data_IF_732184491068
#
_entry.id   IF_732184491068
#
_cell.length_a   1.000
_cell.length_b   1.000
_cell.length_c   1.000
_cell.angle_alpha   90.00
_cell.angle_beta   90.00
_cell.angle_gamma   90.00
#
_symmetry.space_group_name_H-M   'P 1'
#
loop_
_entity.id
_entity.type
_entity.pdbx_description
1 polymer ?
#
# COMPACT_ATOMS: atom_id res chain seq x y z
N UNK A 1 8.64 -1.11 35.49
CA UNK A 1 8.99 -0.70 34.47
C UNK A 1 8.23 -0.97 33.41
N UNK A 2 7.32 -0.01 32.65
CA UNK A 2 6.67 -0.37 31.55
C UNK A 2 7.22 -1.62 30.48
N UNK A 3 7.09 -2.50 30.06
CA UNK A 3 7.75 -3.19 29.18
C UNK A 3 7.12 -2.64 27.79
N UNK A 4 7.54 -1.98 26.65
CA UNK A 4 7.11 -1.95 25.57
C UNK A 4 6.10 -2.86 25.23
N UNK A 5 5.31 -2.54 24.21
CA UNK A 5 4.15 -3.48 23.77
C UNK A 5 3.74 -3.65 22.43
N UNK A 6 3.89 -3.91 21.87
CA UNK A 6 3.46 -3.57 20.02
C UNK A 6 1.77 -4.63 19.68
N UNK A 7 1.55 -3.45 19.27
CA UNK A 7 0.04 -4.27 18.33
C UNK A 7 0.28 -4.65 17.30
N UNK A 8 -0.22 -6.04 16.66
CA UNK A 8 0.25 -6.29 15.33
C UNK A 8 -1.44 -6.38 15.00
N UNK A 9 -1.87 -6.21 13.52
CA UNK A 9 -3.39 -6.08 12.56
C UNK A 9 -3.04 -7.18 11.55
N UNK A 10 -3.63 -8.34 12.14
CA UNK A 10 -3.61 -9.07 11.11
C UNK A 10 -5.26 -9.42 9.86
N UNK A 11 -5.42 -8.46 8.67
CA UNK A 11 -6.39 -8.65 8.40
C UNK A 11 -6.92 -9.67 7.62
N UNK A 12 -8.01 -9.77 6.95
CA UNK A 12 -8.59 -10.68 5.43
C UNK A 12 -7.67 -11.23 4.89
N UNK A 13 -7.33 -12.32 4.38
CA UNK A 13 -6.74 -13.10 3.07
C UNK A 13 -7.47 -11.92 1.95
N UNK A 14 -6.57 -11.25 1.39
CA UNK A 14 -7.02 -10.28 -0.26
C UNK A 14 -7.26 -11.44 -1.05
N UNK A 15 -8.11 -12.02 -1.54
CA UNK A 15 -8.49 -12.90 -2.68
C UNK A 15 -7.65 -12.08 -4.19
N UNK A 16 -6.66 -12.73 -4.72
CA UNK A 16 -6.31 -12.05 -5.97
C UNK A 16 -7.20 -12.51 -7.39
N UNK A 17 -7.65 -11.66 -7.84
CA UNK A 17 -8.76 -11.95 -8.78
C UNK A 17 -7.94 -12.24 -10.38
N UNK A 18 -8.52 -13.20 -10.93
CA UNK A 18 -7.88 -13.39 -12.21
C UNK A 18 -8.82 -13.93 -13.50
N UNK A 19 -8.92 -12.47 -14.26
CA UNK A 19 -9.57 -12.33 -15.33
C UNK A 19 -8.93 -13.02 -17.00
N UNK A 20 -9.13 -12.30 -18.62
CA UNK A 20 -9.22 -12.88 -19.71
C UNK A 20 -7.73 -11.79 -19.64
N UNK A 21 -7.68 -10.96 -19.21
CA UNK A 21 -6.13 -9.67 -19.42
C UNK A 21 -5.42 -9.56 -17.98
N UNK A 22 -3.71 -10.07 -18.48
CA UNK A 22 -3.09 -10.20 -17.21
C UNK A 22 -2.91 -8.56 -16.62
N UNK A 23 -2.77 -7.47 -17.95
CA UNK A 23 -2.24 -6.42 -17.38
C UNK A 23 -3.42 -5.71 -16.87
N UNK A 24 -4.60 -5.73 -16.64
CA UNK A 24 -5.93 -5.43 -16.09
C UNK A 24 -6.00 -6.09 -14.21
N UNK A 25 -5.63 -7.11 -14.70
CA UNK A 25 -5.49 -8.15 -13.48
C UNK A 25 -4.56 -7.72 -12.11
N UNK A 26 -3.13 -7.25 -13.04
CA UNK A 26 -2.50 -6.70 -11.86
C UNK A 26 -2.24 -5.19 -11.65
N UNK A 27 -3.53 -4.19 -12.20
CA UNK A 27 -3.62 -3.37 -12.35
C UNK A 27 -4.77 -3.06 -10.96
N UNK A 28 -5.48 -4.36 -11.33
CA UNK A 28 -6.92 -4.14 -10.06
C UNK A 28 -6.21 -4.92 -8.57
N UNK A 29 -5.84 -5.86 -8.89
CA UNK A 29 -5.10 -6.25 -7.80
C UNK A 29 -4.17 -5.05 -6.80
N UNK A 30 -3.18 -5.02 -7.68
CA UNK A 30 -1.97 -3.62 -7.36
C UNK A 30 -3.07 -2.58 -7.00
N UNK A 31 -3.99 -1.86 -6.75
CA UNK A 31 -4.98 -0.65 -6.42
C UNK A 31 -5.63 -1.54 -5.02
N UNK A 32 -6.64 -3.12 -5.19
CA UNK A 32 -6.92 -3.78 -3.72
C UNK A 32 -5.88 -3.49 -2.34
N UNK A 33 -4.57 -3.73 -3.16
CA UNK A 33 -3.38 -3.89 -2.20
C UNK A 33 -2.84 -2.65 -1.59
N UNK A 34 -3.44 -1.88 -2.92
CA UNK A 34 -2.82 -0.06 -2.15
C UNK A 34 -3.52 0.13 -1.22
N UNK A 35 -5.40 0.36 -1.16
CA UNK A 35 -6.56 0.56 -0.45
C UNK A 35 -6.12 0.53 0.81
N UNK A 36 -5.65 -1.37 1.15
CA UNK A 36 -5.32 -2.05 2.31
C UNK A 36 -4.12 -1.19 2.85
N UNK A 37 -3.10 -0.77 2.33
CA UNK A 37 -2.25 0.12 2.90
C UNK A 37 -2.85 1.73 3.25
N UNK A 38 -3.86 2.09 2.56
CA UNK A 38 -3.95 3.32 2.50
C UNK A 38 -4.92 3.48 3.84
N UNK A 39 -5.46 2.35 4.42
CA UNK A 39 -6.63 2.53 4.99
C UNK A 39 -5.57 2.27 6.50
N UNK A 40 -4.90 1.68 6.59
CA UNK A 40 -3.76 1.26 8.21
C UNK A 40 -3.14 2.72 8.12
N UNK A 41 -2.73 3.53 6.94
CA UNK A 41 -1.83 4.78 7.34
C UNK A 41 -2.46 5.90 7.64
N UNK A 42 -4.26 5.54 7.23
CA UNK A 42 -5.23 7.02 7.51
C UNK A 42 -5.33 6.23 8.68
N UNK A 43 -5.34 5.30 9.64
CA UNK A 43 -5.82 5.20 10.71
C UNK A 43 -4.56 5.16 11.95
N UNK A 44 -3.37 5.58 11.22
CA UNK A 44 -2.04 5.53 12.31
C UNK A 44 -0.91 6.44 11.11
N UNK A 45 -1.19 7.22 10.90
CA UNK A 45 -0.43 8.12 10.10
C UNK A 45 0.91 8.33 10.44
N UNK A 46 0.97 8.69 11.92
CA UNK A 46 2.47 8.27 12.93
C UNK A 46 3.43 7.10 12.67
N UNK A 47 2.88 5.99 12.46
CA UNK A 47 3.79 4.97 12.00
C UNK A 47 3.76 4.71 10.95
N UNK A 48 3.53 5.33 10.36
CA UNK A 48 4.18 5.37 8.30
C UNK A 48 5.71 6.10 8.25
N UNK A 49 6.63 5.49 7.42
CA UNK A 49 7.62 5.69 7.50
C UNK A 49 7.87 6.78 6.21
N UNK A 50 7.19 8.09 6.32
CA UNK A 50 7.31 9.27 5.37
C UNK A 50 8.67 9.55 4.71
N UNK A 51 9.52 9.38 5.51
CA UNK A 51 10.77 9.24 4.43
C UNK A 51 10.99 8.60 3.31
N UNK A 52 9.95 7.60 3.29
CA UNK A 52 10.46 6.29 2.34
C UNK A 52 10.00 7.05 1.28
N UNK A 53 10.54 7.19 0.29
CA UNK A 53 10.23 7.44 -1.19
C UNK A 53 9.45 6.41 -2.24
N UNK A 54 7.75 6.32 -1.67
CA UNK A 54 7.33 5.30 -2.08
C UNK A 54 7.22 5.20 -3.66
N UNK A 55 6.77 6.98 -4.44
CA UNK A 55 6.86 6.56 -5.50
C UNK A 55 7.79 7.17 -6.11
N UNK A 56 8.72 6.19 -6.57
CA UNK A 56 9.60 6.36 -8.14
C UNK A 56 9.15 6.43 -9.34
N UNK A 57 8.02 5.74 -9.67
CA UNK A 57 7.65 5.93 -10.70
C UNK A 57 6.33 6.64 -11.44
N UNK A 58 6.38 7.67 -12.05
CA UNK A 58 5.42 8.36 -12.26
C UNK A 58 4.82 8.24 -13.99
N UNK A 59 3.71 8.88 -14.67
CA UNK A 59 3.29 8.65 -15.99
C UNK A 59 4.61 9.35 -16.98
N UNK A 60 4.34 9.06 -17.93
CA UNK A 60 4.88 9.48 -18.89
C UNK A 60 4.69 11.17 -19.23
N UNK A 61 5.64 12.15 -19.02
CA UNK A 61 6.08 13.24 -19.43
C UNK A 61 5.50 14.16 -17.88
N UNK A 62 5.93 13.87 -17.00
CA UNK A 62 5.87 14.11 -15.42
C UNK A 62 7.18 14.55 -14.94
N UNK A 63 7.49 15.48 -14.41
CA UNK A 63 8.49 15.88 -13.51
C UNK A 63 8.86 14.89 -12.65
N UNK A 64 9.75 14.36 -12.15
CA UNK A 64 10.28 13.59 -10.99
C UNK A 64 10.22 14.48 -9.48
N UNK A 65 9.49 14.18 -8.89
CA UNK A 65 9.27 14.65 -7.48
C UNK A 65 10.38 14.60 -6.51
N UNK A 66 11.61 13.67 -6.64
CA UNK A 66 13.04 14.10 -6.54
C UNK A 66 13.99 13.89 -7.45
#
# INVERSE_FOLDING_TARGET
>A
GRSACHRVHVLPILQVERGDDPAEDVRRNTQRFTAVFEEMVRRYPEQWLWMHKRWKTRPPGESRIY
#
